data_IF_499734266092
#
_entry.id   IF_499734266092
#
_cell.length_a   1.000
_cell.length_b   1.000
_cell.length_c   1.000
_cell.angle_alpha   90.00
_cell.angle_beta   90.00
_cell.angle_gamma   90.00
#
_symmetry.space_group_name_H-M   'P 1'
#
loop_
_entity.id
_entity.type
_entity.pdbx_description
1 polymer ?
#
# COMPACT_ATOMS: atom_id res chain seq x y z
N UNK A 1 18.24 10.95 35.39
CA UNK A 1 17.88 10.05 36.34
C UNK A 1 17.54 8.20 35.97
N UNK A 2 18.93 8.19 35.99
CA UNK A 2 19.24 6.88 35.51
C UNK A 2 18.92 5.43 36.27
N UNK A 3 18.28 4.23 35.89
CA UNK A 3 17.69 3.28 36.20
C UNK A 3 18.33 2.61 35.85
N UNK A 4 18.92 1.62 36.10
CA UNK A 4 19.65 0.15 36.15
C UNK A 4 18.78 -0.97 36.07
N UNK A 5 18.55 -1.58 35.19
CA UNK A 5 18.30 -2.78 35.18
C UNK A 5 18.64 -3.98 35.14
N UNK A 6 18.51 -5.25 36.30
CA UNK A 6 19.05 -5.99 35.89
C UNK A 6 18.72 -7.12 35.30
N UNK A 7 18.90 -7.97 34.18
CA UNK A 7 18.76 -8.66 33.18
C UNK A 7 19.46 -9.68 33.19
N UNK A 8 19.08 -10.90 33.37
CA UNK A 8 20.15 -12.17 32.75
C UNK A 8 20.64 -12.39 31.98
N UNK A 9 22.27 -12.73 32.01
CA UNK A 9 23.37 -13.02 30.81
C UNK A 9 22.69 -12.87 30.15
N UNK A 10 21.89 -14.35 29.89
CA UNK A 10 21.14 -15.03 28.31
C UNK A 10 19.78 -14.91 28.46
N UNK A 11 19.19 -13.49 28.73
CA UNK A 11 18.16 -13.00 28.46
C UNK A 11 17.98 -11.65 27.63
N UNK A 12 17.06 -11.81 26.78
CA UNK A 12 16.75 -10.59 26.18
C UNK A 12 15.82 -9.89 27.17
N UNK A 13 15.78 -7.88 26.98
CA UNK A 13 15.06 -7.00 27.17
C UNK A 13 14.54 -6.26 26.19
N UNK A 14 13.28 -5.97 26.01
CA UNK A 14 12.64 -5.12 25.19
C UNK A 14 11.93 -3.80 26.16
N UNK A 15 12.37 -2.63 25.44
CA UNK A 15 11.25 -1.31 25.64
C UNK A 15 10.37 -0.90 24.48
N UNK A 16 9.65 -0.16 25.19
CA UNK A 16 8.63 0.44 24.34
C UNK A 16 7.89 -0.57 23.95
N UNK A 17 7.24 -0.85 25.00
CA UNK A 17 6.37 -2.20 25.04
C UNK A 17 4.54 -1.54 24.17
N UNK A 18 4.38 -2.46 23.14
CA UNK A 18 3.09 -1.71 22.29
C UNK A 18 2.79 -0.42 21.61
N UNK A 19 5.05 0.21 21.78
CA UNK A 19 5.07 1.25 20.70
C UNK A 19 4.30 2.84 21.64
N UNK A 20 4.18 2.28 22.92
CA UNK A 20 3.39 3.35 23.37
C UNK A 20 4.08 4.60 23.81
N UNK A 21 5.05 4.95 23.80
CA UNK A 21 6.09 6.29 23.76
C UNK A 21 6.62 6.55 22.10
N UNK A 22 6.60 8.03 21.89
CA UNK A 22 7.26 8.23 21.15
C UNK A 22 8.57 8.47 20.98
N UNK A 23 9.11 6.92 20.98
CA UNK A 23 10.89 7.16 20.87
C UNK A 23 11.51 5.94 20.26
N UNK A 24 11.91 5.85 19.58
CA UNK A 24 12.31 4.55 19.26
C UNK A 24 13.55 4.25 20.21
N UNK A 25 13.83 2.56 20.09
CA UNK A 25 14.67 2.14 21.29
C UNK A 25 15.68 1.05 20.05
N UNK A 26 17.10 1.17 20.96
CA UNK A 26 18.20 0.87 20.21
C UNK A 26 18.96 -0.07 20.95
N UNK A 27 19.31 -1.03 20.79
CA UNK A 27 20.12 -2.03 21.97
C UNK A 27 21.50 -2.66 21.49
N UNK A 28 22.11 -2.99 22.00
CA UNK A 28 23.59 -3.44 21.76
C UNK A 28 23.34 -4.98 21.01
N UNK A 29 24.57 -5.18 19.96
CA UNK A 29 24.52 -6.62 18.84
C UNK A 29 23.46 -7.93 19.56
N UNK A 30 24.01 -7.94 21.46
CA UNK A 30 23.89 -9.30 21.76
C UNK A 30 22.42 -9.29 22.08
N UNK A 31 21.58 -8.53 22.46
CA UNK A 31 20.49 -8.18 23.16
C UNK A 31 19.27 -8.09 21.47
N UNK A 32 19.59 -7.62 20.12
CA UNK A 32 19.18 -7.86 18.87
C UNK A 32 19.42 -9.21 18.55
N UNK A 33 20.14 -10.17 18.94
CA UNK A 33 20.64 -11.36 18.77
C UNK A 33 19.54 -12.74 18.96
N UNK A 34 19.23 -12.23 20.28
CA UNK A 34 18.23 -12.86 21.85
C UNK A 34 16.96 -12.50 21.11
N UNK A 35 17.10 -11.19 20.80
CA UNK A 35 15.23 -10.82 20.23
C UNK A 35 15.35 -11.88 18.91
N UNK A 36 16.29 -11.82 18.20
CA UNK A 36 16.11 -12.70 16.70
C UNK A 36 16.08 -14.02 16.78
N UNK A 37 16.60 -14.64 17.77
CA UNK A 37 16.52 -15.85 18.34
C UNK A 37 15.50 -16.45 18.80
N UNK A 38 14.43 -15.86 19.53
CA UNK A 38 13.15 -15.69 20.29
C UNK A 38 12.27 -15.59 19.01
N UNK A 39 12.45 -14.69 18.17
CA UNK A 39 11.10 -14.03 17.31
C UNK A 39 11.06 -15.75 16.24
N UNK A 40 12.43 -16.25 15.68
CA UNK A 40 12.46 -17.17 14.89
C UNK A 40 11.82 -18.38 15.91
N UNK A 41 12.24 -18.61 16.91
CA UNK A 41 11.58 -19.55 18.06
C UNK A 41 10.19 -19.72 18.29
N UNK A 42 9.70 -18.90 18.39
CA UNK A 42 8.20 -18.35 18.89
C UNK A 42 7.73 -16.76 18.93
N UNK A 43 7.38 -16.36 17.98
CA UNK A 43 7.01 -14.78 17.86
C UNK A 43 5.99 -14.57 18.85
N UNK A 44 5.22 -15.72 19.14
CA UNK A 44 4.06 -15.53 20.06
C UNK A 44 4.01 -14.70 21.49
N UNK A 45 5.42 -15.53 21.50
CA UNK A 45 6.12 -14.69 23.31
C UNK A 45 6.31 -13.34 23.32
N UNK A 46 6.33 -12.63 22.65
CA UNK A 46 6.07 -11.15 22.97
C UNK A 46 4.83 -10.38 23.43
N UNK A 47 3.65 -10.37 23.23
CA UNK A 47 2.28 -10.89 23.27
C UNK A 47 2.26 -11.70 24.78
N UNK A 48 3.19 -12.55 25.26
CA UNK A 48 2.69 -13.42 26.61
C UNK A 48 3.66 -12.93 27.33
N UNK A 49 4.74 -12.87 27.34
CA UNK A 49 5.70 -13.07 28.75
C UNK A 49 5.31 -11.69 29.08
N UNK A 50 4.71 -10.08 28.48
CA UNK A 50 4.81 -9.41 29.00
C UNK A 50 3.29 -8.96 30.26
N UNK A 51 2.50 -9.95 29.75
CA UNK A 51 1.44 -10.07 30.55
C UNK A 51 1.89 -10.96 32.01
N UNK A 52 2.43 -11.94 32.14
CA UNK A 52 2.98 -12.55 32.94
C UNK A 52 3.75 -11.75 34.39
N UNK A 53 4.44 -10.68 33.89
CA UNK A 53 5.24 -9.71 34.76
C UNK A 53 4.43 -8.86 35.89
N UNK A 54 2.74 -9.10 35.05
CA UNK A 54 1.83 -8.35 36.11
C UNK A 54 0.91 -9.07 36.31
N UNK A 55 1.18 -9.38 37.80
CA UNK A 55 0.08 -10.54 38.30
C UNK A 55 -1.57 -9.78 38.02
N UNK A 56 -2.49 -10.13 36.61
CA UNK A 56 -3.73 -9.77 36.62
C UNK A 56 -3.65 -11.01 35.34
N UNK A 57 -4.34 -12.04 35.85
CA UNK A 57 -5.53 -12.81 34.75
C UNK A 57 -6.07 -11.43 33.94
N UNK A 58 -5.89 -11.37 33.15
CA UNK A 58 -6.76 -10.83 31.76
C UNK A 58 -6.30 -12.02 30.79
N UNK A 59 -7.14 -13.05 30.52
CA UNK A 59 -7.09 -13.57 29.26
C UNK A 59 -8.03 -13.12 28.08
N UNK A 60 -7.36 -11.62 27.67
CA UNK A 60 -7.69 -11.23 26.42
C UNK A 60 -7.59 -11.87 25.96
N UNK A 61 -8.41 -12.98 25.48
CA UNK A 61 -9.04 -13.60 24.04
C UNK A 61 -9.48 -12.09 23.59
N UNK A 62 -8.34 -11.48 23.21
CA UNK A 62 -9.02 -10.42 22.44
C UNK A 62 -9.78 -10.90 21.26
N UNK A 63 -11.35 -10.45 21.43
CA UNK A 63 -11.96 -10.91 20.33
C UNK A 63 -12.14 -9.74 19.70
N UNK A 64 -11.25 -9.85 19.11
CA UNK A 64 -10.98 -8.88 17.31
C UNK A 64 -12.90 -9.39 16.97
N UNK A 65 -13.37 -8.15 17.08
CA UNK A 65 -14.66 -7.67 16.69
C UNK A 65 -14.82 -8.54 15.41
N UNK A 66 -15.74 -9.23 14.76
CA UNK A 66 -16.03 -10.09 13.64
C UNK A 66 -15.85 -8.90 12.44
N UNK A 67 -15.95 -7.41 13.09
CA UNK A 67 -16.01 -6.19 11.65
C UNK A 67 -14.47 -6.07 11.67
N UNK A 68 -13.87 -5.83 13.08
CA UNK A 68 -12.35 -5.72 13.06
C UNK A 68 -11.59 -6.84 12.03
N UNK A 69 -11.78 -7.64 12.65
CA UNK A 69 -11.31 -9.42 11.54
C UNK A 69 -11.49 -9.14 10.06
N UNK A 70 -12.55 -9.04 9.59
CA UNK A 70 -13.20 -8.67 8.14
C UNK A 70 -12.23 -7.42 7.78
N UNK A 71 -11.97 -6.72 8.29
CA UNK A 71 -11.10 -5.00 7.72
C UNK A 71 -9.77 -5.85 7.84
N UNK A 72 -8.76 -6.78 8.55
CA UNK A 72 -7.60 -7.49 8.64
C UNK A 72 -7.05 -7.86 8.02
N UNK A 73 -8.61 -8.68 7.67
CA UNK A 73 -8.42 -9.91 6.42
C UNK A 73 -8.57 -9.25 5.27
N UNK A 74 -8.79 -8.56 4.51
CA UNK A 74 -9.06 -7.38 3.82
C UNK A 74 -8.04 -6.92 3.35
N UNK A 75 -7.63 -6.31 4.18
CA UNK A 75 -6.00 -5.50 4.04
C UNK A 75 -4.70 -6.56 3.91
N UNK A 76 -5.15 -7.69 4.61
CA UNK A 76 -3.95 -8.61 4.17
C UNK A 76 -4.01 -9.19 2.71
N UNK A 77 -5.22 -9.62 2.45
CA UNK A 77 -5.97 -10.20 1.02
C UNK A 77 -5.15 -9.12 0.13
N UNK A 78 -5.23 -7.60 0.26
CA UNK A 78 -5.27 -6.55 -0.70
C UNK A 78 -3.45 -6.96 -0.54
N UNK A 79 -2.69 -6.77 0.31
CA UNK A 79 -1.36 -6.61 0.61
C UNK A 79 -1.19 -8.23 -0.48
N UNK A 80 -1.15 -9.14 -0.28
CA UNK A 80 -1.14 -10.23 -0.53
C UNK A 80 -1.03 -10.03 -2.29
N UNK A 81 -2.02 -10.09 -2.69
CA UNK A 81 -2.91 -9.94 -4.07
C UNK A 81 -1.72 -8.81 -4.73
N UNK A 82 -1.18 -7.80 -4.12
CA UNK A 82 -0.78 -6.81 -5.32
C UNK A 82 0.86 -7.40 -5.22
N UNK A 83 1.28 -7.61 -3.72
CA UNK A 83 2.64 -8.29 -4.21
C UNK A 83 2.65 -9.43 -4.99
N UNK A 84 2.19 -10.22 -5.35
CA UNK A 84 2.04 -11.25 -6.23
C UNK A 84 1.86 -11.02 -7.48
N UNK A 85 0.95 -10.17 -7.44
CA UNK A 85 0.86 -9.86 -9.36
C UNK A 85 2.14 -8.78 -9.29
N UNK A 86 2.53 -8.05 -8.54
CA UNK A 86 3.88 -7.03 -8.86
C UNK A 86 4.52 -7.94 -9.00
N UNK A 87 5.15 -9.13 -8.53
CA UNK A 87 6.16 -9.82 -8.46
C UNK A 87 5.82 -10.89 -9.65
N UNK A 88 5.08 -10.66 -10.29
CA UNK A 88 4.39 -11.43 -11.99
C UNK A 88 4.01 -12.73 -11.56
N UNK A 89 3.63 -13.30 -10.10
CA UNK A 89 3.05 -14.54 -10.11
C UNK A 89 2.39 -14.79 -11.19
N UNK A 90 2.48 -16.27 -12.00
CA UNK A 90 1.72 -17.02 -12.90
C UNK A 90 -0.21 -16.25 -12.39
N UNK A 91 -0.42 -16.87 -11.53
CA UNK A 91 -1.91 -17.33 -11.27
C UNK A 91 -2.37 -16.08 -10.74
N UNK A 92 -1.65 -15.00 -10.05
CA UNK A 92 -2.19 -13.56 -10.04
C UNK A 92 -2.46 -13.33 -11.17
N UNK A 93 -1.41 -12.93 -12.05
CA UNK A 93 -1.62 -12.37 -13.28
C UNK A 93 -2.92 -12.94 -14.31
N UNK A 94 -2.83 -14.12 -14.23
CA UNK A 94 -3.80 -14.61 -14.73
C UNK A 94 -5.16 -14.41 -14.75
N UNK A 95 -5.22 -14.61 -13.11
CA UNK A 95 -6.26 -14.04 -12.68
C UNK A 95 -7.13 -12.55 -12.17
N UNK A 96 -5.96 -11.95 -12.69
CA UNK A 96 -6.55 -10.30 -12.27
C UNK A 96 -6.53 -9.89 -13.94
N UNK A 97 -6.15 -10.39 -15.10
CA UNK A 97 -6.06 -10.12 -16.66
C UNK A 97 -7.45 -10.97 -16.99
N UNK A 98 -8.02 -12.19 -16.14
CA UNK A 98 -9.56 -12.71 -16.55
C UNK A 98 -10.53 -11.59 -16.04
N UNK A 99 -10.05 -11.34 -14.96
CA UNK A 99 -11.82 -10.88 -14.33
C UNK A 99 -12.20 -9.51 -14.86
N UNK A 100 -10.24 -8.68 -15.20
CA UNK A 100 -10.07 -7.34 -16.39
C UNK A 100 -11.03 -7.53 -17.44
N UNK A 101 -10.60 -8.61 -18.20
CA UNK A 101 -10.89 -8.74 -19.32
C UNK A 101 -12.99 -9.17 -19.89
N UNK A 102 -13.13 -9.71 -18.34
CA UNK A 102 -14.82 -10.45 -18.23
C UNK A 102 -15.29 -8.87 -18.17
N UNK A 103 -14.51 -7.75 -17.20
CA UNK A 103 -15.07 -6.47 -17.39
C UNK A 103 -15.27 -5.88 -18.27
N UNK A 104 -14.24 -5.53 -19.29
CA UNK A 104 -14.03 -5.49 -20.57
C UNK A 104 -15.48 -5.78 -21.74
N UNK A 105 -15.87 -6.89 -21.33
CA UNK A 105 -16.13 -7.81 -22.21
C UNK A 105 -18.31 -6.71 -21.99
N UNK A 106 -18.39 -7.00 -20.88
CA UNK A 106 -19.80 -6.40 -20.04
C UNK A 106 -19.48 -5.07 -18.89
N UNK A 107 -19.50 -3.98 -19.25
CA UNK A 107 -19.06 -2.66 -18.61
C UNK A 107 -19.84 -1.99 -17.71
N UNK A 108 -20.93 -2.65 -18.06
CA UNK A 108 -22.49 -2.09 -17.28
C UNK A 108 -22.03 -3.17 -15.88
N UNK A 109 -20.97 -4.17 -15.52
CA UNK A 109 -21.06 -4.78 -14.33
C UNK A 109 -20.07 -5.40 -14.11
N UNK A 110 -19.01 -4.38 -13.14
CA UNK A 110 -17.78 -4.65 -12.54
C UNK A 110 -18.16 -5.95 -11.47
N UNK A 111 -17.98 -7.11 -12.15
CA UNK A 111 -17.39 -8.18 -10.53
C UNK A 111 -16.52 -8.18 -9.99
N UNK A 112 -15.33 -7.54 -10.23
CA UNK A 112 -13.83 -7.12 -9.36
C UNK A 112 -14.45 -6.64 -7.88
N UNK A 113 -14.15 -7.88 -7.16
CA UNK A 113 -14.40 -7.54 -5.75
C UNK A 113 -13.73 -6.03 -5.32
N UNK A 114 -14.62 -5.47 -4.46
CA UNK A 114 -13.42 -4.47 -4.27
C UNK A 114 -12.50 -3.95 -3.29
N UNK A 115 -12.01 -4.90 -2.68
CA UNK A 115 -10.95 -5.39 -1.55
C UNK A 115 -9.63 -5.84 -2.89
N UNK A 116 -9.98 -6.27 -4.27
CA UNK A 116 -9.02 -6.70 -5.42
C UNK A 116 -8.72 -5.85 -6.34
N UNK A 117 -9.80 -4.44 -6.66
CA UNK A 117 -9.67 -3.92 -7.40
C UNK A 117 -8.30 -2.92 -8.02
N UNK A 118 -8.00 -2.53 -6.51
CA UNK A 118 -6.70 -1.70 -6.81
C UNK A 118 -5.34 -2.59 -7.65
N UNK A 119 -5.60 -4.09 -7.38
CA UNK A 119 -4.36 -4.83 -7.42
C UNK A 119 -4.92 -5.37 -9.21
N UNK A 120 -6.12 -5.55 -8.87
CA UNK A 120 -6.46 -6.31 -10.45
C UNK A 120 -6.49 -4.69 -11.52
N UNK A 121 -6.68 -3.97 -11.09
CA UNK A 121 -6.75 -2.58 -12.28
C UNK A 121 -5.09 -2.24 -12.63
N UNK A 122 -4.26 -2.30 -11.50
CA UNK A 122 -2.74 -2.04 -11.55
C UNK A 122 -1.92 -3.06 -12.50
N UNK A 123 -2.42 -4.13 -12.57
CA UNK A 123 -2.03 -5.65 -12.98
C UNK A 123 -2.59 -5.58 -14.25
N UNK A 124 -3.59 -5.25 -14.86
CA UNK A 124 -4.51 -5.47 -16.35
C UNK A 124 -3.53 -3.95 -17.24
N UNK A 125 -3.22 -2.82 -16.54
CA UNK A 125 -2.94 -1.60 -17.02
C UNK A 125 -1.09 -1.71 -17.29
N UNK A 126 -0.63 -2.55 -16.43
CA UNK A 126 0.82 -2.94 -16.02
C UNK A 126 1.21 -3.88 -17.54
N UNK A 127 0.29 -5.17 -17.93
CA UNK A 127 0.56 -6.18 -18.71
C UNK A 127 -0.23 -5.72 -20.11
N UNK A 128 -1.13 -5.47 -20.16
CA UNK A 128 -2.31 -4.40 -21.39
C UNK A 128 -1.32 -3.44 -21.80
N UNK A 129 -1.73 -2.63 -22.57
CA UNK A 129 -1.34 -1.86 -23.46
C UNK A 129 -2.44 -0.65 -23.32
N UNK A 130 -2.56 0.07 -24.80
CA UNK A 130 -3.36 1.60 -24.74
C UNK A 130 -5.24 1.22 -24.51
N UNK A 131 -5.37 0.27 -24.88
CA UNK A 131 -7.12 -0.03 -24.70
C UNK A 131 -7.64 -0.55 -23.58
N UNK A 132 -6.20 -1.57 -23.05
CA UNK A 132 -6.83 -1.49 -21.09
C UNK A 132 -6.75 -0.08 -20.71
N UNK A 133 -5.79 0.82 -21.01
CA UNK A 133 -6.18 1.98 -20.04
C UNK A 133 -6.57 2.90 -20.96
N UNK A 134 -7.04 2.83 -22.00
CA UNK A 134 -8.65 4.38 -22.00
C UNK A 134 -9.74 3.29 -21.36
N UNK A 135 -9.86 2.21 -21.64
CA UNK A 135 -11.01 1.94 -21.00
C UNK A 135 -11.39 1.70 -19.48
N UNK A 136 -10.34 1.97 -18.49
CA UNK A 136 -10.18 2.15 -17.32
C UNK A 136 -10.26 4.06 -17.17
N UNK A 137 -9.74 4.70 -18.25
CA UNK A 137 -10.08 6.16 -18.58
C UNK A 137 -11.14 6.27 -18.22
N UNK A 138 -12.12 5.40 -18.66
CA UNK A 138 -13.20 6.27 -19.20
C UNK A 138 -13.95 6.34 -18.08
N UNK A 139 -13.82 5.48 -17.35
CA UNK A 139 -14.78 4.51 -15.87
C UNK A 139 -14.68 5.76 -14.63
N UNK A 140 -12.84 6.61 -14.73
CA UNK A 140 -12.48 7.70 -14.30
C UNK A 140 -13.92 9.39 -14.56
N UNK A 141 -14.24 9.05 -15.64
CA UNK A 141 -15.29 10.22 -15.82
C UNK A 141 -16.51 10.00 -15.54
N UNK A 142 -17.19 8.62 -15.63
CA UNK A 142 -18.30 8.69 -14.55
C UNK A 142 -18.10 9.78 -13.63
N UNK A 143 -20.04 9.74 -13.96
CA UNK A 143 -20.65 10.80 -12.97
C UNK A 143 -20.59 11.12 -11.46
N UNK A 144 -21.04 9.29 -10.97
CA UNK A 144 -21.39 8.86 -9.82
C UNK A 144 -20.15 8.35 -9.54
N UNK A 145 -18.76 7.95 -9.58
CA UNK A 145 -17.55 7.98 -9.09
C UNK A 145 -17.46 7.79 -8.00
N UNK A 146 -17.26 6.84 -6.77
CA UNK A 146 -17.30 6.51 -5.44
C UNK A 146 -15.48 7.03 -5.54
N UNK A 147 -15.03 7.77 -4.24
CA UNK A 147 -13.70 8.35 -3.72
C UNK A 147 -12.65 6.94 -4.10
N UNK A 148 -13.14 5.63 -3.30
CA UNK A 148 -11.88 4.66 -2.90
C UNK A 148 -11.38 4.52 -4.45
N UNK A 149 -12.72 4.33 -5.28
CA UNK A 149 -12.48 3.51 -6.85
C UNK A 149 -11.96 4.90 -7.25
N UNK A 150 -12.27 5.89 -7.26
CA UNK A 150 -11.45 6.84 -8.15
C UNK A 150 -10.09 7.05 -7.59
N UNK A 151 -9.71 7.00 -6.86
CA UNK A 151 -8.14 6.41 -6.31
C UNK A 151 -7.47 5.20 -6.80
N UNK A 152 -8.29 4.44 -6.48
CA UNK A 152 -8.01 2.91 -6.81
C UNK A 152 -7.18 3.40 -8.42
N UNK A 153 -8.86 4.16 -9.03
CA UNK A 153 -8.43 4.09 -10.96
C UNK A 153 -7.23 4.89 -11.00
N UNK A 154 -6.62 6.14 -10.48
CA UNK A 154 -6.01 6.70 -10.51
C UNK A 154 -4.39 6.22 -10.18
N UNK A 155 -4.25 5.50 -9.57
CA UNK A 155 -3.10 4.75 -9.00
C UNK A 155 -3.09 3.73 -9.99
N UNK A 156 -4.01 2.74 -10.87
CA UNK A 156 -3.77 2.14 -11.48
C UNK A 156 -3.49 2.65 -12.81
N UNK A 157 -3.74 3.93 -13.45
CA UNK A 157 -3.28 4.22 -14.86
C UNK A 157 -2.20 4.99 -14.48
N UNK A 158 -1.53 4.81 -13.40
CA UNK A 158 0.07 5.16 -13.32
C UNK A 158 0.95 4.06 -13.38
N UNK A 159 0.53 2.47 -13.20
CA UNK A 159 1.32 1.11 -13.42
C UNK A 159 1.85 0.95 -14.98
N UNK A 160 1.17 1.61 -15.85
CA UNK A 160 1.64 0.93 -17.16
C UNK A 160 3.41 1.00 -17.36
N UNK A 161 3.60 -0.09 -18.06
CA UNK A 161 4.67 -0.25 -18.24
C UNK A 161 5.57 0.77 -19.48
N UNK A 162 4.68 1.00 -20.13
CA UNK A 162 5.01 2.37 -21.03
C UNK A 162 5.05 3.91 -21.08
N UNK A 163 6.48 3.76 -20.88
CA UNK A 163 6.63 5.21 -20.82
C UNK A 163 5.67 6.28 -21.26
N UNK A 164 4.93 5.95 -22.97
CA UNK A 164 4.10 7.38 -23.49
C UNK A 164 2.55 7.14 -23.03
N UNK A 165 2.65 5.86 -22.28
CA UNK A 165 1.42 6.27 -21.43
C UNK A 165 1.03 6.72 -20.03
N UNK A 166 2.19 7.02 -19.51
CA UNK A 166 2.52 6.96 -18.24
C UNK A 166 2.86 8.63 -18.45
N UNK A 167 3.25 9.15 -19.61
CA UNK A 167 3.61 10.21 -19.82
C UNK A 167 2.28 11.08 -19.82
N UNK A 168 1.21 10.23 -21.26
CA UNK A 168 -0.12 10.97 -21.21
C UNK A 168 -1.00 11.27 -20.07
N UNK A 169 -0.72 10.38 -19.50
CA UNK A 169 -1.56 10.17 -17.91
C UNK A 169 -1.30 11.52 -16.83
N UNK A 170 0.00 11.82 -16.77
CA UNK A 170 0.68 12.73 -16.14
C UNK A 170 0.04 14.33 -16.80
N UNK A 171 0.66 14.47 -17.78
CA UNK A 171 -0.48 15.82 -18.88
C UNK A 171 -1.64 15.94 -18.88
N UNK A 172 -2.01 14.65 -18.67
CA UNK A 172 -3.66 14.66 -18.18
C UNK A 172 -4.21 15.23 -17.05
N UNK A 173 -3.27 14.47 -16.02
CA UNK A 173 -3.55 14.81 -14.36
C UNK A 173 -3.56 16.19 -14.40
N UNK A 174 -1.92 16.83 -14.70
CA UNK A 174 -2.09 18.23 -14.59
C UNK A 174 -2.85 19.36 -15.42
N UNK A 175 -2.89 18.93 -16.23
CA UNK A 175 -4.54 19.58 -17.29
C UNK A 175 -5.61 19.88 -16.27
N UNK A 176 -6.07 18.59 -15.94
CA UNK A 176 -7.84 18.34 -15.66
C UNK A 176 -7.79 19.35 -13.93
N UNK A 177 -6.77 18.88 -13.20
CA UNK A 177 -7.13 19.17 -11.95
C UNK A 177 -6.03 20.52 -11.39
N UNK A 178 -5.50 21.48 -12.67
CA UNK A 178 -4.83 22.66 -12.33
C UNK A 178 -5.41 23.46 -11.45
N UNK A 179 -7.08 23.62 -11.06
CA UNK A 179 -7.71 24.25 -10.33
C UNK A 179 -8.22 23.69 -9.10
N UNK A 180 -7.74 22.72 -8.64
CA UNK A 180 -7.86 21.94 -7.51
C UNK A 180 -6.46 21.08 -6.93
N UNK A 181 -5.81 21.72 -6.24
CA UNK A 181 -4.20 21.69 -5.65
C UNK A 181 -4.74 20.20 -4.77
N UNK A 182 -5.24 20.14 -4.03
CA UNK A 182 -5.83 18.63 -3.38
C UNK A 182 -5.60 17.15 -4.37
N UNK A 183 -6.81 17.48 -5.24
CA UNK A 183 -7.12 16.16 -6.33
C UNK A 183 -5.90 16.47 -7.55
N UNK A 184 -5.18 17.16 -7.41
CA UNK A 184 -3.73 17.41 -8.12
C UNK A 184 -2.42 16.77 -7.50
N UNK A 185 -2.54 17.07 -6.16
CA UNK A 185 -1.45 16.14 -5.31
C UNK A 185 -1.61 15.19 -5.23
N UNK A 186 -2.78 14.54 -4.56
CA UNK A 186 -3.62 13.31 -5.09
C UNK A 186 -2.93 12.03 -6.13
N UNK A 187 -3.67 13.18 -7.36
CA UNK A 187 -3.17 12.20 -9.02
C UNK A 187 -1.62 12.55 -8.96
N UNK A 188 -1.02 13.32 -8.53
CA UNK A 188 0.50 13.41 -8.76
C UNK A 188 1.27 12.35 -7.74
N UNK A 189 1.05 12.36 -7.04
CA UNK A 189 1.36 11.34 -5.77
C UNK A 189 1.11 9.91 -6.51
N UNK A 190 0.11 9.47 -7.12
CA UNK A 190 -0.43 8.31 -7.80
C UNK A 190 0.96 8.06 -8.81
N UNK A 191 1.48 8.82 -9.58
CA UNK A 191 2.20 8.75 -10.85
C UNK A 191 3.38 8.37 -10.08
N UNK A 192 3.67 9.02 -9.03
CA UNK A 192 5.25 8.87 -8.14
C UNK A 192 5.50 7.76 -7.27
N UNK A 193 4.62 7.13 -7.44
CA UNK A 193 4.39 5.22 -6.96
C UNK A 193 5.30 4.94 -7.81
N UNK A 194 5.27 4.85 -8.70
CA UNK A 194 5.87 3.97 -9.41
C UNK A 194 7.22 4.38 -10.77
N UNK A 195 8.00 3.95 -11.04
CA UNK A 195 9.63 4.19 -11.24
C UNK A 195 9.06 4.91 -12.31
N UNK A 196 8.75 4.33 -13.59
CA UNK A 196 8.93 5.27 -14.70
C UNK A 196 7.92 6.57 -14.50
N UNK A 197 6.95 6.79 -13.46
CA UNK A 197 6.42 8.00 -13.32
C UNK A 197 7.26 8.34 -12.50
N UNK A 198 7.64 8.27 -11.64
CA UNK A 198 8.60 9.48 -10.49
C UNK A 198 10.30 10.01 -11.70
N UNK A 199 10.12 9.18 -12.35
CA UNK A 199 11.56 9.60 -13.40
C UNK A 199 10.54 11.41 -14.37
N UNK A 200 9.39 10.78 -14.96
CA UNK A 200 8.69 11.75 -15.96
C UNK A 200 7.79 12.93 -14.58
N UNK A 201 7.81 12.72 -13.57
CA UNK A 201 7.31 13.52 -12.48
C UNK A 201 8.39 14.51 -12.44
N UNK A 202 9.36 14.07 -12.29
CA UNK A 202 11.07 15.02 -11.75
C UNK A 202 11.27 15.88 -13.33
N UNK A 203 11.37 15.04 -14.43
CA UNK A 203 11.82 15.78 -15.17
C UNK A 203 10.89 17.23 -15.55
N UNK A 204 9.69 16.75 -15.44
CA UNK A 204 8.29 17.62 -15.38
C UNK A 204 8.63 18.85 -14.33
N UNK A 205 9.01 18.88 -13.15
CA UNK A 205 8.92 19.44 -12.09
C UNK A 205 10.45 20.41 -12.12
N UNK A 206 11.88 19.45 -12.41
CA UNK A 206 12.44 20.38 -13.12
C UNK A 206 12.48 21.79 -13.77
N UNK A 207 11.77 21.22 -15.15
CA UNK A 207 11.19 22.15 -16.22
C UNK A 207 10.24 23.10 -15.84
N UNK A 208 9.43 22.95 -14.92
CA UNK A 208 8.43 23.82 -14.55
C UNK A 208 9.42 24.39 -13.24
N UNK A 209 9.71 24.55 -12.37
CA UNK A 209 10.54 24.81 -11.41
C UNK A 209 10.68 26.55 -11.60
N UNK A 210 10.92 27.55 -11.94
CA UNK A 210 10.85 28.48 -12.14
C UNK A 210 9.34 29.24 -12.05
N UNK A 211 8.53 28.54 -13.03
CA UNK A 211 7.23 28.73 -12.71
C UNK A 211 6.15 28.38 -11.10
N UNK A 212 6.71 27.80 -10.84
CA UNK A 212 6.19 27.02 -9.82
C UNK A 212 7.29 27.99 -8.25
N UNK A 213 7.91 28.14 -8.30
CA UNK A 213 8.62 29.25 -7.91
C UNK A 213 8.31 30.51 -7.58
N UNK A 214 7.85 30.81 -8.85
CA UNK A 214 7.37 32.40 -8.78
C UNK A 214 8.50 33.43 -9.26
N UNK A 215 9.63 32.93 -9.73
CA UNK A 215 11.28 33.50 -10.24
C UNK A 215 11.09 33.61 -11.61
#
# INVERSE_FOLDING_TARGET
>A
MTQTLDVAENSWYLFNIKQAGFYRVHYADNNWELLTEQLYKDHRIQIRQLIKQLNVIIVERSFISPVLLVFYLSMLRLTLTRLACQAEHHSCVKMATEYYRNWMLNPSQNLIPPSLRPAVYCTAIRIGGQKEWEFLKQRLLEVDIKEDEKNSILQALSCSRDMWIVRLHLEWVIKNNQKDPQDLLDALSSVALYPIGQTLLWEHIREAWRFIMNE
#
